data_IF_576930816196
#
_entry.id   IF_576930816196
#
_cell.length_a   1.000
_cell.length_b   1.000
_cell.length_c   1.000
_cell.angle_alpha   90.00
_cell.angle_beta   90.00
_cell.angle_gamma   90.00
#
_symmetry.space_group_name_H-M   'P 1'
#
loop_
_entity.id
_entity.type
_entity.pdbx_description
1 polymer ?
#
# COMPACT_ATOMS: atom_id res chain seq x y z
N UNK A 1 43.45 -18.02 -17.47
CA UNK A 1 42.07 -18.69 -17.36
C UNK A 1 41.22 -18.86 -16.71
N UNK A 2 41.74 -19.36 -15.18
CA UNK A 2 40.77 -20.03 -13.88
C UNK A 2 40.21 -18.63 -12.87
N UNK A 3 41.37 -17.47 -13.15
CA UNK A 3 40.73 -16.25 -12.67
C UNK A 3 39.46 -15.52 -13.79
N UNK A 4 39.72 -15.57 -14.71
CA UNK A 4 37.95 -15.25 -15.51
C UNK A 4 37.23 -15.80 -15.90
N UNK A 5 37.67 -16.49 -15.19
CA UNK A 5 36.34 -17.66 -15.53
C UNK A 5 35.35 -17.40 -13.71
N UNK A 6 36.53 -16.94 -13.00
CA UNK A 6 35.69 -16.47 -11.23
C UNK A 6 35.06 -15.17 -11.81
N UNK A 7 35.76 -14.32 -12.13
CA UNK A 7 35.17 -12.78 -12.84
C UNK A 7 33.78 -13.19 -13.68
N UNK A 8 33.75 -13.86 -14.70
CA UNK A 8 32.09 -14.39 -14.75
C UNK A 8 31.22 -15.09 -14.60
N UNK A 9 31.17 -15.61 -13.26
CA UNK A 9 30.21 -16.34 -12.68
C UNK A 9 29.70 -15.13 -11.96
N UNK A 10 30.96 -14.14 -11.45
CA UNK A 10 30.51 -13.02 -10.56
C UNK A 10 29.29 -11.99 -10.67
N UNK A 11 29.60 -12.15 -12.30
CA UNK A 11 28.75 -10.82 -13.06
C UNK A 11 27.08 -11.18 -13.29
N UNK A 12 27.19 -13.02 -13.51
CA UNK A 12 25.64 -13.44 -13.34
C UNK A 12 25.06 -13.12 -12.45
N UNK A 13 25.39 -13.66 -11.54
CA UNK A 13 24.52 -13.32 -9.85
C UNK A 13 24.03 -12.32 -9.58
N UNK A 14 24.43 -11.23 -10.46
CA UNK A 14 24.07 -9.67 -9.94
C UNK A 14 23.15 -9.42 -10.67
N UNK A 15 22.46 -10.40 -11.77
CA UNK A 15 21.75 -9.42 -12.92
C UNK A 15 20.15 -10.81 -12.89
N UNK A 16 20.45 -11.23 -11.93
CA UNK A 16 18.70 -11.98 -10.94
C UNK A 16 18.16 -11.38 -10.09
N UNK A 17 18.51 -10.11 -9.51
CA UNK A 17 17.40 -9.28 -8.60
C UNK A 17 16.54 -8.11 -9.28
N UNK A 18 15.92 -9.13 -10.22
CA UNK A 18 14.71 -7.62 -10.50
C UNK A 18 13.45 -8.42 -9.50
N UNK A 19 13.38 -8.76 -8.50
CA UNK A 19 12.01 -9.17 -8.01
C UNK A 19 10.95 -7.97 -8.69
N UNK A 20 10.47 -8.54 -9.80
CA UNK A 20 9.20 -8.05 -10.45
C UNK A 20 7.97 -7.37 -9.08
N UNK A 21 7.99 -6.33 -8.74
CA UNK A 21 7.32 -5.79 -7.78
C UNK A 21 5.68 -6.38 -8.63
N UNK A 22 5.16 -7.64 -8.87
CA UNK A 22 4.12 -8.40 -8.85
C UNK A 22 3.27 -7.61 -7.71
N UNK A 23 2.27 -6.84 -8.14
CA UNK A 23 1.38 -6.42 -7.44
C UNK A 23 0.72 -7.77 -6.69
N UNK A 24 0.55 -7.55 -5.39
CA UNK A 24 -0.50 -8.43 -4.88
C UNK A 24 -1.58 -8.48 -5.93
N UNK A 25 -1.90 -9.72 -6.07
CA UNK A 25 -3.47 -9.98 -6.49
C UNK A 25 -3.95 -10.16 -5.42
N UNK A 26 -4.88 -8.86 -5.09
CA UNK A 26 -5.98 -8.55 -4.23
C UNK A 26 -7.32 -9.47 -4.60
N UNK A 27 -7.91 -10.46 -3.77
CA UNK A 27 -8.36 -10.92 -4.82
C UNK A 27 -9.77 -10.24 -4.71
N UNK A 28 -11.13 -10.21 -5.68
CA UNK A 28 -12.11 -9.06 -5.71
C UNK A 28 -12.72 -9.79 -4.34
N UNK A 29 -12.70 -8.80 -3.96
CA UNK A 29 -14.32 -8.79 -2.11
C UNK A 29 -14.84 -10.01 -2.61
N UNK A 30 -15.15 -11.34 -1.86
CA UNK A 30 -15.99 -12.16 -2.24
C UNK A 30 -17.16 -12.06 -1.64
N UNK A 31 -17.94 -10.73 -2.00
CA UNK A 31 -18.80 -10.24 -1.53
C UNK A 31 -19.88 -9.97 -2.48
N UNK A 32 -19.81 -11.65 -2.61
CA UNK A 32 -21.30 -11.74 -3.53
C UNK A 32 -22.62 -11.08 -2.68
N UNK A 33 -22.51 -11.21 -1.54
CA UNK A 33 -23.57 -10.70 -0.51
C UNK A 33 -22.67 -8.67 -0.39
N UNK A 34 -23.90 -8.50 0.17
CA UNK A 34 -24.12 -6.73 0.33
C UNK A 34 -22.94 -6.18 1.36
N UNK A 35 -21.89 -5.08 0.82
CA UNK A 35 -21.15 -4.90 2.15
C UNK A 35 -21.66 -4.02 3.05
N UNK A 36 -22.10 -4.64 4.11
CA UNK A 36 -22.54 -4.12 5.37
C UNK A 36 -21.65 -2.64 5.97
N UNK A 37 -22.19 -1.39 5.15
CA UNK A 37 -21.62 -0.39 5.45
C UNK A 37 -22.05 0.11 7.09
N UNK A 38 -21.26 0.30 8.32
CA UNK A 38 -21.95 0.99 9.53
C UNK A 38 -21.64 2.37 9.74
N UNK A 39 -22.79 3.27 10.04
CA UNK A 39 -22.25 4.94 10.33
C UNK A 39 -21.89 4.45 11.91
N UNK A 40 -20.55 4.78 12.24
CA UNK A 40 -20.07 5.26 13.27
C UNK A 40 -20.60 6.59 13.88
N UNK A 41 -20.45 7.73 13.59
CA UNK A 41 -20.41 9.10 14.01
C UNK A 41 -20.73 10.17 13.27
N UNK A 42 -20.87 11.37 13.44
CA UNK A 42 -21.00 12.49 12.81
C UNK A 42 -19.99 13.50 13.87
N UNK A 43 -18.83 14.57 12.76
CA UNK A 43 -18.38 15.40 13.17
C UNK A 43 -17.97 16.59 12.35
N UNK A 44 -18.82 17.84 13.03
CA UNK A 44 -18.09 18.68 11.79
C UNK A 44 -18.84 18.61 10.40
N UNK A 45 -19.93 17.80 10.58
CA UNK A 45 -21.05 17.75 9.20
C UNK A 45 -20.47 16.58 8.74
N UNK A 46 -19.13 16.11 8.92
CA UNK A 46 -18.41 14.86 7.98
C UNK A 46 -19.04 13.35 9.14
N UNK A 47 -19.43 12.39 7.66
CA UNK A 47 -20.04 11.25 8.66
C UNK A 47 -18.77 10.39 8.81
N UNK A 48 -18.34 9.61 9.64
CA UNK A 48 -17.45 8.91 9.42
C UNK A 48 -18.52 6.92 9.36
N UNK A 49 -17.80 6.20 8.89
CA UNK A 49 -18.05 5.00 8.36
C UNK A 49 -17.05 3.56 8.31
N UNK A 50 -17.49 2.78 8.43
CA UNK A 50 -17.00 1.51 8.80
C UNK A 50 -17.84 0.21 7.46
N UNK A 51 -16.62 -0.15 7.33
CA UNK A 51 -16.84 -1.65 6.72
C UNK A 51 -15.87 -2.93 7.15
N UNK A 52 -16.35 -4.42 6.30
CA UNK A 52 -14.91 -5.37 6.88
C UNK A 52 -14.75 -5.97 5.32
N UNK A 53 -13.50 -5.80 4.83
CA UNK A 53 -12.90 -6.29 3.73
C UNK A 53 -12.07 -7.80 4.18
N UNK A 54 -12.50 -8.69 4.14
CA UNK A 54 -11.72 -10.09 4.55
C UNK A 54 -11.03 -10.00 5.71
N UNK A 55 -12.02 -9.69 6.41
CA UNK A 55 -11.65 -9.81 8.35
C UNK A 55 -10.99 -8.18 8.74
N UNK A 56 -10.59 -7.79 7.87
CA UNK A 56 -9.54 -5.61 7.76
C UNK A 56 -11.06 -4.93 8.37
N UNK A 57 -10.78 -4.04 8.93
CA UNK A 57 -11.79 -3.17 9.05
C UNK A 57 -10.87 -2.23 8.11
N UNK A 58 -12.12 -1.85 7.87
CA UNK A 58 -11.86 -0.19 6.77
C UNK A 58 -12.69 0.86 7.09
N UNK A 59 -12.18 1.97 7.39
CA UNK A 59 -12.65 3.21 7.96
C UNK A 59 -12.61 4.28 6.72
N UNK A 60 -13.70 4.66 6.74
CA UNK A 60 -13.98 6.17 5.14
C UNK A 60 -15.01 6.91 5.65
N UNK A 61 -14.89 8.24 5.10
CA UNK A 61 -15.87 9.51 5.28
C UNK A 61 -16.56 9.98 4.46
N UNK A 62 -17.91 10.83 4.72
CA UNK A 62 -18.52 11.24 3.10
C UNK A 62 -17.59 12.53 3.16
N UNK A 63 -16.91 12.98 3.26
CA UNK A 63 -15.46 14.05 3.11
C UNK A 63 -15.37 13.81 1.81
N UNK A 64 -15.28 15.09 0.86
CA UNK A 64 -14.66 14.63 -0.87
C UNK A 64 -13.91 15.64 -0.70
N UNK A 65 -12.23 15.12 -1.29
CA UNK A 65 -11.22 15.67 -2.09
C UNK A 65 -10.19 15.01 -1.28
N UNK A 66 -8.88 15.41 -0.75
CA UNK A 66 -8.28 14.80 -0.64
C UNK A 66 -7.33 15.09 1.00
N UNK A 67 -7.23 13.24 1.37
CA UNK A 67 -6.67 13.13 2.45
C UNK A 67 -5.09 12.57 2.42
N UNK A 68 -4.26 13.34 2.96
CA UNK A 68 -3.50 13.03 3.28
C UNK A 68 -2.36 12.53 3.94
N UNK A 69 -1.83 11.28 4.38
CA UNK A 69 -1.27 10.73 5.70
C UNK A 69 -0.25 10.77 5.50
N UNK A 70 1.02 11.26 6.51
CA UNK A 70 1.97 11.50 6.73
C UNK A 70 2.97 10.10 7.68
N UNK A 71 3.84 9.47 7.13
CA UNK A 71 4.78 8.96 7.75
C UNK A 71 5.80 8.81 7.65
N UNK A 72 6.68 8.57 8.83
CA UNK A 72 8.34 8.21 8.67
C UNK A 72 8.44 6.61 8.27
N UNK A 73 9.28 6.38 7.24
CA UNK A 73 9.88 5.35 7.05
C UNK A 73 11.28 4.74 6.98
N UNK A 74 11.84 3.99 8.00
CA UNK A 74 13.25 3.83 7.91
C UNK A 74 13.89 2.93 7.30
N UNK A 75 14.71 3.26 6.36
CA UNK A 75 15.25 2.19 5.31
C UNK A 75 16.53 1.87 5.53
N UNK A 76 16.54 0.83 5.63
CA UNK A 76 17.79 -0.04 6.69
C UNK A 76 18.87 -0.07 5.44
N UNK A 77 18.60 -0.22 4.45
CA UNK A 77 19.91 -0.14 3.47
C UNK A 77 20.83 1.18 2.77
N UNK A 78 19.79 2.64 3.22
CA UNK A 78 20.74 3.48 3.42
C UNK A 78 20.36 4.38 4.42
N UNK A 79 20.27 3.73 5.55
CA UNK A 79 20.53 4.31 7.10
C UNK A 79 19.20 5.81 7.23
N UNK A 80 18.35 6.24 6.29
CA UNK A 80 17.86 7.24 6.32
C UNK A 80 16.31 7.27 6.38
N UNK A 81 15.75 8.29 7.60
CA UNK A 81 14.21 8.60 7.32
C UNK A 81 13.68 9.05 5.72
N UNK A 82 12.82 8.53 5.39
CA UNK A 82 11.94 9.41 4.64
C UNK A 82 10.69 9.69 4.72
N UNK A 83 10.06 10.83 4.92
CA UNK A 83 8.58 10.97 4.89
C UNK A 83 7.95 10.29 4.01
N UNK A 84 6.70 9.32 4.01
CA UNK A 84 5.95 9.00 2.68
C UNK A 84 4.72 9.78 3.09
N UNK A 85 4.67 10.60 1.98
CA UNK A 85 2.83 10.65 1.85
C UNK A 85 1.97 10.10 1.33
N UNK A 86 0.99 9.58 1.97
CA UNK A 86 -0.16 8.36 0.81
C UNK A 86 -0.74 9.71 1.28
N UNK A 87 -1.03 9.82 -0.56
CA UNK A 87 -2.64 10.57 -0.93
C UNK A 87 -3.48 9.55 -0.83
N UNK A 88 -5.01 10.14 -0.65
CA UNK A 88 -5.88 9.29 -0.86
C UNK A 88 -7.05 10.15 -1.12
N UNK A 89 -7.38 10.11 -2.25
CA UNK A 89 -8.57 10.84 -3.17
C UNK A 89 -9.90 10.36 -2.63
N UNK A 90 -10.40 10.80 -1.69
CA UNK A 90 -11.83 10.99 -1.40
C UNK A 90 -13.19 11.24 -2.22
N UNK A 91 -13.29 10.33 -3.38
CA UNK A 91 -14.33 10.62 -4.11
C UNK A 91 -14.16 11.81 -5.12
N UNK A 92 -14.47 11.41 -6.54
CA UNK A 92 -14.05 12.65 -7.46
C UNK A 92 -15.70 13.18 -7.40
N UNK A 93 -15.47 14.59 -7.65
CA UNK A 93 -16.94 15.58 -7.27
C UNK A 93 -17.92 15.17 -8.25
#
# INVERSE_FOLDING_TARGET
>A
MKKIILLFVSVIFLLVSCNENKGINVPKSDSINEIKVEKLFVADGITVYRFYDGGRVVYFTNKKGEVKARHDEYDPATKTIRTKVVETLCNEE
#
